data_IF_212314386982
#
_entry.id   IF_212314386982
#
_cell.length_a   1.000
_cell.length_b   1.000
_cell.length_c   1.000
_cell.angle_alpha   90.00
_cell.angle_beta   90.00
_cell.angle_gamma   90.00
#
_symmetry.space_group_name_H-M   'P 1'
#
loop_
_entity.id
_entity.type
_entity.pdbx_description
1 polymer ?
#
# COMPACT_ATOMS: atom_id res chain seq x y z
N UNK A 1 -10.71 -18.70 10.21
CA UNK A 1 -9.71 -20.02 9.34
C UNK A 1 -10.98 -20.95 10.31
N UNK A 2 -10.80 -21.35 11.62
CA UNK A 2 -11.54 -22.90 12.21
C UNK A 2 -12.86 -23.01 11.60
N UNK A 3 -14.18 -22.05 11.68
CA UNK A 3 -15.08 -22.23 11.26
C UNK A 3 -15.55 -22.65 9.51
N UNK A 4 -14.26 -22.73 8.81
CA UNK A 4 -14.55 -23.15 7.45
C UNK A 4 -13.76 -24.32 7.55
N UNK A 5 -13.29 -24.50 7.88
CA UNK A 5 -12.26 -25.95 8.04
C UNK A 5 -13.19 -27.17 8.34
N UNK A 6 -14.23 -26.91 9.35
CA UNK A 6 -15.01 -27.80 9.64
C UNK A 6 -15.67 -28.61 8.26
N UNK A 7 -16.38 -27.55 7.10
CA UNK A 7 -16.58 -27.94 5.80
C UNK A 7 -15.70 -28.64 4.80
N UNK A 8 -14.57 -29.21 5.63
CA UNK A 8 -13.27 -29.63 4.58
C UNK A 8 -13.62 -29.52 2.58
N UNK A 9 -13.68 -28.12 2.52
CA UNK A 9 -14.33 -28.03 1.16
C UNK A 9 -12.59 -27.01 1.12
N UNK A 10 -12.10 -27.37 -0.23
CA UNK A 10 -11.09 -26.45 -0.52
C UNK A 10 -10.93 -24.84 -0.33
N UNK A 11 -10.60 -24.09 0.38
CA UNK A 11 -10.22 -22.75 0.27
C UNK A 11 -9.00 -22.42 -0.42
N UNK A 12 -9.31 -21.18 -0.91
CA UNK A 12 -8.30 -19.91 -1.58
C UNK A 12 -8.40 -18.82 -0.82
N UNK A 13 -7.15 -18.58 0.11
CA UNK A 13 -7.05 -16.59 0.69
C UNK A 13 -6.68 -15.70 -0.52
N UNK A 14 -7.51 -14.64 -0.32
CA UNK A 14 -6.64 -13.46 -1.30
C UNK A 14 -6.63 -12.27 -0.10
N UNK A 15 -5.48 -12.03 -0.76
CA UNK A 15 -4.80 -10.75 0.12
C UNK A 15 -4.34 -11.04 1.43
N UNK A 16 -4.25 -12.08 1.68
CA UNK A 16 -3.52 -12.82 3.10
C UNK A 16 -2.63 -13.85 3.48
N UNK A 17 -1.62 -14.04 3.16
CA UNK A 17 -0.61 -15.36 4.15
C UNK A 17 -0.69 -16.28 4.29
N UNK A 18 -1.49 -17.46 4.12
CA UNK A 18 -2.20 -18.35 4.87
C UNK A 18 -1.38 -19.23 5.17
N UNK A 19 0.12 -19.18 4.15
CA UNK A 19 0.86 -20.76 4.05
C UNK A 19 1.18 -21.07 5.53
N UNK A 20 1.65 -20.74 5.92
CA UNK A 20 2.35 -21.08 7.44
C UNK A 20 1.00 -21.84 8.15
N UNK A 21 -0.13 -22.04 7.76
CA UNK A 21 -1.30 -22.53 7.89
C UNK A 21 -1.89 -23.34 7.66
N UNK A 22 -1.01 -23.70 6.36
CA UNK A 22 -1.69 -25.08 5.63
C UNK A 22 -2.85 -24.63 4.52
N UNK A 23 -2.92 -23.14 4.44
CA UNK A 23 -3.69 -22.95 3.29
C UNK A 23 -3.17 -22.40 1.50
N UNK A 24 -3.70 -22.87 0.81
CA UNK A 24 -3.71 -21.66 -0.16
C UNK A 24 -3.95 -20.60 -0.33
N UNK A 25 -3.41 -20.01 -0.87
CA UNK A 25 -3.17 -18.35 -1.13
C UNK A 25 -2.51 -17.33 -2.14
N UNK A 26 -2.68 -16.69 -2.28
CA UNK A 26 -2.46 -15.23 -3.41
C UNK A 26 -2.63 -13.83 -2.73
N UNK A 27 -1.25 -13.26 -2.73
CA UNK A 27 -1.03 -12.22 -2.10
C UNK A 27 -0.20 -10.95 -3.18
N UNK A 28 -0.59 -10.06 -3.10
CA UNK A 28 0.36 -8.44 -3.06
C UNK A 28 1.98 -9.16 -3.69
N UNK A 29 2.89 -8.36 -4.13
CA UNK A 29 4.46 -8.34 -4.19
C UNK A 29 3.97 -6.90 -3.40
N UNK A 30 4.41 -6.60 -2.41
CA UNK A 30 4.77 -5.75 -1.54
C UNK A 30 5.53 -5.50 -1.25
N UNK A 31 6.75 -6.17 -1.62
CA UNK A 31 8.17 -5.72 -1.69
C UNK A 31 9.00 -5.13 -2.99
N UNK A 32 8.19 -6.04 -4.11
CA UNK A 32 8.54 -4.58 -5.35
C UNK A 32 7.73 -3.70 -4.99
N UNK A 33 6.26 -3.57 -4.71
CA UNK A 33 5.47 -1.92 -4.50
C UNK A 33 5.81 -1.29 -4.44
N UNK A 34 7.22 -1.33 -3.12
CA UNK A 34 7.90 -0.48 -1.96
C UNK A 34 8.85 -0.07 -2.90
N UNK A 35 9.77 -1.23 -3.22
CA UNK A 35 11.16 -0.96 -3.89
C UNK A 35 10.42 0.10 -5.06
N UNK A 36 9.60 -0.10 -5.87
CA UNK A 36 9.01 0.45 -7.27
C UNK A 36 9.04 1.95 -6.93
N UNK A 37 8.41 2.72 -5.61
CA UNK A 37 8.00 3.90 -5.00
C UNK A 37 9.19 4.10 -4.38
N UNK A 38 9.88 3.40 -3.45
CA UNK A 38 11.35 4.07 -2.93
C UNK A 38 12.63 4.50 -4.44
N UNK A 39 12.25 4.11 -5.10
CA UNK A 39 13.45 4.44 -6.12
C UNK A 39 12.86 4.97 -7.40
N UNK A 40 11.64 4.90 -7.24
CA UNK A 40 11.17 6.40 -7.72
C UNK A 40 11.58 7.48 -7.49
N UNK A 41 11.33 8.15 -6.45
CA UNK A 41 11.89 9.02 -5.41
C UNK A 41 13.25 9.61 -4.79
N UNK A 42 13.95 7.79 -5.24
CA UNK A 42 15.69 8.00 -4.90
C UNK A 42 16.12 8.81 -6.37
N UNK A 43 15.72 8.04 -7.43
CA UNK A 43 15.88 8.30 -8.73
C UNK A 43 16.07 9.81 -9.31
N UNK A 44 15.03 10.48 -8.34
CA UNK A 44 14.93 12.00 -8.28
C UNK A 44 15.38 12.88 -7.75
N UNK A 45 16.30 11.95 -6.89
CA UNK A 45 17.06 12.94 -6.19
C UNK A 45 16.15 13.18 -4.24
N UNK A 46 15.37 12.86 -4.35
CA UNK A 46 14.54 12.89 -3.28
C UNK A 46 14.61 12.10 -2.12
N UNK A 47 16.03 11.71 -0.97
CA UNK A 47 16.50 11.29 -0.63
C UNK A 47 15.01 11.03 0.61
N UNK A 48 14.90 11.79 1.47
CA UNK A 48 13.47 12.36 2.56
C UNK A 48 12.34 11.72 2.06
N UNK A 49 11.52 10.38 2.18
CA UNK A 49 10.91 10.04 2.09
C UNK A 49 9.82 9.47 3.52
N UNK A 50 8.36 10.63 3.11
CA UNK A 50 7.50 10.65 4.54
C UNK A 50 6.74 9.11 3.46
N UNK A 51 5.75 8.51 5.03
CA UNK A 51 5.15 7.54 4.52
C UNK A 51 3.60 7.85 5.34
N UNK A 52 2.78 8.25 5.33
CA UNK A 52 1.25 7.57 5.30
C UNK A 52 0.71 6.55 5.51
N UNK A 53 0.29 5.52 6.81
CA UNK A 53 -0.24 4.25 6.77
C UNK A 53 -1.08 4.08 7.91
N UNK A 54 -1.70 3.28 8.17
CA UNK A 54 -3.07 3.18 8.70
C UNK A 54 -2.83 1.77 9.68
N UNK A 55 -3.46 1.32 10.59
CA UNK A 55 -3.31 0.23 11.55
C UNK A 55 -4.65 -0.67 10.89
N UNK A 56 -4.70 -1.96 10.70
CA UNK A 56 -5.60 -2.77 10.38
C UNK A 56 -5.47 -3.49 12.25
N UNK A 57 -6.39 -3.95 12.38
CA UNK A 57 -6.69 -5.09 13.63
C UNK A 57 -8.00 -5.93 13.39
N UNK A 58 -7.81 -7.29 14.26
CA UNK A 58 -8.61 -8.46 13.54
C UNK A 58 -9.91 -7.80 13.98
N UNK A 59 -10.35 -9.00 13.61
CA UNK A 59 -12.21 -8.57 13.92
C UNK A 59 -12.55 -8.40 15.34
N UNK A 60 -11.96 -9.32 15.56
CA UNK A 60 -11.90 -9.55 17.20
C UNK A 60 -11.31 -8.58 18.36
N UNK A 61 -10.71 -7.54 17.85
CA UNK A 61 -9.74 -6.20 18.04
C UNK A 61 -8.37 -7.20 19.09
N UNK A 62 -7.95 -8.19 19.06
CA UNK A 62 -7.10 -8.89 19.74
C UNK A 62 -5.42 -8.71 19.52
N UNK A 63 -5.71 -8.78 18.16
CA UNK A 63 -4.27 -8.85 17.28
C UNK A 63 -4.31 -7.41 16.00
N UNK A 64 -3.04 -6.81 16.15
CA UNK A 64 -2.85 -5.32 15.14
C UNK A 64 -2.24 -6.40 13.84
N UNK A 65 -2.86 -6.49 12.73
CA UNK A 65 -1.78 -7.26 11.41
C UNK A 65 -0.62 -5.68 11.21
N UNK A 66 0.28 -6.48 11.25
CA UNK A 66 1.63 -5.42 10.75
C UNK A 66 1.05 -5.09 8.63
N UNK A 67 1.06 -3.88 8.66
CA UNK A 67 0.54 -3.68 7.38
C UNK A 67 2.19 -3.61 6.50
N UNK A 68 1.98 -4.71 5.83
CA UNK A 68 3.41 -5.23 4.95
C UNK A 68 4.18 -4.29 3.64
N UNK A 69 3.10 -3.16 3.62
CA UNK A 69 3.44 -1.81 2.93
C UNK A 69 4.39 -1.14 3.78
N UNK A 70 4.28 -0.53 5.02
CA UNK A 70 5.26 -0.26 5.59
C UNK A 70 6.38 -1.03 6.42
N UNK A 71 6.55 -2.51 6.32
CA UNK A 71 7.06 -2.98 7.00
C UNK A 71 8.25 -2.96 5.50
N UNK A 72 7.80 -3.68 4.41
CA UNK A 72 8.86 -3.60 3.45
C UNK A 72 9.54 -2.28 2.87
N UNK A 73 8.47 -0.84 2.92
CA UNK A 73 9.00 0.74 2.79
C UNK A 73 10.62 0.75 4.20
N UNK A 74 10.07 0.26 5.23
CA UNK A 74 11.32 0.10 6.25
C UNK A 74 12.61 -0.49 5.90
N UNK A 75 12.27 -1.45 5.46
CA UNK A 75 13.61 -2.51 5.00
C UNK A 75 14.04 -2.05 3.80
N UNK A 76 13.56 -1.51 2.76
CA UNK A 76 14.36 -1.41 1.35
C UNK A 76 14.76 0.06 1.83
N UNK A 77 14.03 1.11 2.37
CA UNK A 77 14.38 2.53 2.51
C UNK A 77 15.82 2.34 3.77
N UNK A 78 15.74 1.77 4.85
CA UNK A 78 16.85 1.21 5.69
C UNK A 78 17.98 0.71 4.83
N UNK A 79 17.81 -0.12 3.61
CA UNK A 79 19.24 -0.85 2.86
C UNK A 79 19.64 0.62 2.07
N UNK A 80 18.96 1.09 1.35
CA UNK A 80 19.15 2.49 0.96
C UNK A 80 19.97 3.46 1.79
N UNK A 81 19.49 3.47 2.99
CA UNK A 81 20.18 4.45 3.86
C UNK A 81 19.56 5.70 3.95
N UNK A 82 18.34 5.57 4.01
CA UNK A 82 16.61 6.88 3.75
C UNK A 82 15.67 6.93 4.12
N UNK A 83 16.32 6.01 4.88
CA UNK A 83 15.08 5.45 6.32
C UNK A 83 14.76 6.67 7.26
N UNK A 84 13.97 7.49 7.66
CA UNK A 84 13.88 8.50 8.67
C UNK A 84 12.66 7.85 10.07
N UNK A 85 12.48 7.41 10.68
CA UNK A 85 11.81 7.37 11.75
C UNK A 85 10.76 8.04 11.93
N UNK A 86 11.11 9.52 12.02
CA UNK A 86 10.19 10.58 12.25
C UNK A 86 9.60 11.21 11.24
N UNK A 87 9.92 10.08 9.87
CA UNK A 87 9.03 10.54 8.57
C UNK A 87 7.44 9.41 8.72
N UNK A 88 7.49 8.78 9.67
CA UNK A 88 6.40 7.56 9.61
C UNK A 88 5.00 7.94 10.29
N UNK A 89 3.54 8.61 9.85
CA UNK A 89 2.57 8.85 10.19
C UNK A 89 1.55 7.91 9.93
N UNK A 90 0.78 7.46 11.04
CA UNK A 90 0.16 6.25 11.26
C UNK A 90 -0.97 6.17 11.61
N UNK A 91 -1.89 6.12 11.16
CA UNK A 91 -3.59 6.43 12.00
C UNK A 91 -4.24 4.85 11.59
N UNK A 92 -5.32 5.60 10.46
CA UNK A 92 -6.73 4.57 9.66
C UNK A 92 -6.25 4.69 8.46
N UNK A 93 -7.00 3.54 7.62
CA UNK A 93 -6.82 3.91 6.73
C UNK A 93 -7.78 4.25 5.76
N UNK A 94 -8.23 5.73 6.47
CA UNK A 94 -9.71 6.52 5.92
C UNK A 94 -8.61 7.88 5.72
N UNK A 95 -9.71 8.18 4.24
CA UNK A 95 -9.57 9.92 4.16
C UNK A 95 -9.47 10.69 5.16
N UNK A 96 -10.14 10.99 6.35
CA UNK A 96 -9.95 11.62 7.34
C UNK A 96 -8.30 11.33 8.22
N UNK A 97 -8.51 10.18 8.30
CA UNK A 97 -6.71 10.41 8.88
C UNK A 97 -5.64 10.82 8.05
N UNK A 98 -5.79 10.77 6.52
CA UNK A 98 -5.05 10.45 5.66
C UNK A 98 -4.66 12.36 5.60
N UNK A 99 -6.03 13.19 5.80
CA UNK A 99 -5.87 14.23 5.77
C UNK A 99 -5.50 15.28 7.05
N UNK A 100 -5.56 14.24 8.47
CA UNK A 100 -4.83 14.77 9.68
C UNK A 100 -3.30 14.64 10.34
N UNK A 101 -2.95 12.93 9.46
CA UNK A 101 -1.54 12.91 9.07
C UNK A 101 -0.87 13.76 8.54
N UNK A 102 -1.56 14.31 7.52
CA UNK A 102 -0.74 15.10 6.53
C UNK A 102 -0.42 16.48 6.88
N UNK A 103 -1.85 16.95 7.83
CA UNK A 103 -1.66 18.04 8.49
C UNK A 103 -0.55 18.24 10.01
N UNK A 104 -0.79 16.78 10.43
CA UNK A 104 0.55 16.60 11.28
C UNK A 104 1.85 16.88 10.84
N UNK A 105 2.15 16.42 9.89
CA UNK A 105 2.84 16.67 8.96
C UNK A 105 3.63 17.53 8.64
N UNK A 106 2.88 18.22 8.04
CA UNK A 106 3.06 20.24 7.70
C UNK A 106 3.28 20.98 8.99
N UNK A 107 2.45 20.57 9.86
CA UNK A 107 2.85 21.38 10.99
C UNK A 107 4.01 20.99 11.61
N UNK A 108 4.12 19.56 12.26
CA UNK A 108 5.74 19.35 12.60
C UNK A 108 7.27 19.75 11.98
N UNK A 109 6.86 19.71 11.15
CA UNK A 109 8.11 20.01 10.17
C UNK A 109 8.45 21.07 9.22
N UNK A 110 7.49 21.46 9.31
CA UNK A 110 7.52 22.59 8.74
C UNK A 110 8.28 22.94 7.56
N UNK A 111 9.42 23.61 7.64
CA UNK A 111 10.20 24.10 5.83
C UNK A 111 11.10 22.85 5.92
N UNK A 112 11.34 21.82 7.16
CA UNK A 112 11.75 20.37 6.70
C UNK A 112 10.65 19.52 6.12
N UNK A 113 9.41 19.27 5.86
CA UNK A 113 8.69 18.92 5.09
C UNK A 113 9.17 18.21 3.96
N UNK A 114 9.51 16.73 3.83
CA UNK A 114 9.99 15.65 3.33
C UNK A 114 9.45 16.60 1.23
N UNK A 115 10.74 16.42 0.10
CA UNK A 115 9.78 16.65 -0.76
C UNK A 115 8.90 15.20 -1.40
N UNK A 116 8.84 14.16 -0.89
CA UNK A 116 8.38 13.02 -1.63
C UNK A 116 7.38 12.45 -0.33
N UNK A 117 6.25 12.05 -0.44
CA UNK A 117 5.24 10.83 0.60
C UNK A 117 4.41 9.68 -0.46
N UNK A 118 4.77 8.65 0.55
CA UNK A 118 3.91 7.37 0.29
C UNK A 118 2.65 7.23 1.35
N UNK A 119 2.04 7.22 0.28
CA UNK A 119 0.01 7.01 1.18
C UNK A 119 -0.18 5.48 0.91
N UNK A 120 -0.16 4.59 1.86
CA UNK A 120 -0.32 3.31 1.87
C UNK A 120 -1.71 3.14 1.16
N UNK A 121 -2.84 3.87 1.28
CA UNK A 121 -4.02 3.46 0.10
C UNK A 121 -4.32 4.87 -0.30
N UNK A 122 -5.50 4.80 -1.14
CA UNK A 122 -5.84 5.77 -1.77
C UNK A 122 -6.76 6.99 -1.23
N UNK A 123 -7.43 5.68 -0.42
CA UNK A 123 -8.09 6.73 0.79
C UNK A 123 -7.35 8.09 1.90
N UNK A 124 -6.16 7.27 2.25
CA UNK A 124 -5.41 8.32 2.47
C UNK A 124 -4.71 9.45 1.83
N UNK A 125 -4.14 8.67 0.43
CA UNK A 125 -3.83 9.99 -0.51
C UNK A 125 -4.72 10.80 -0.85
N UNK A 126 -6.13 10.55 -0.91
CA UNK A 126 -6.94 12.06 -1.34
C UNK A 126 -7.58 12.88 0.07
N UNK A 127 -7.22 12.10 1.39
CA UNK A 127 -6.88 13.04 2.26
C UNK A 127 -6.04 13.55 2.16
N UNK A 128 -4.36 13.50 2.70
CA UNK A 128 -3.35 14.00 2.46
C UNK A 128 -3.26 15.18 1.57
N UNK A 129 -3.91 15.10 -0.13
CA UNK A 129 -3.93 15.73 -0.97
C UNK A 129 -4.57 16.72 -0.61
N UNK A 130 -5.53 16.64 0.32
CA UNK A 130 -6.37 17.68 0.20
C UNK A 130 -5.86 18.72 1.60
N UNK A 131 -5.02 18.02 2.52
CA UNK A 131 -4.69 18.89 3.39
C UNK A 131 -3.50 19.64 2.72
N UNK A 132 -2.73 19.16 2.02
CA UNK A 132 -1.93 19.63 1.07
C UNK A 132 -1.89 21.28 0.26
N UNK A 133 -3.41 20.96 -0.75
CA UNK A 133 -4.25 21.78 -1.18
C UNK A 133 -4.48 23.05 -0.19
N UNK A 134 -5.23 22.65 0.84
CA UNK A 134 -5.27 23.99 1.95
C UNK A 134 -4.36 24.57 2.34
N UNK A 135 -3.56 23.81 2.77
CA UNK A 135 -1.90 24.67 2.70
C UNK A 135 -0.84 25.05 1.93
N UNK A 136 -1.40 25.18 0.77
CA UNK A 136 -1.38 26.17 -0.25
C UNK A 136 0.09 25.34 -0.93
N UNK A 137 0.39 24.09 -0.70
CA UNK A 137 1.63 23.34 -1.60
C UNK A 137 1.19 22.36 -2.13
N UNK A 138 2.28 23.15 -3.05
CA UNK A 138 1.94 22.29 -4.41
C UNK A 138 2.50 21.04 -4.88
N UNK A 139 1.94 20.42 -5.89
CA UNK A 139 1.82 18.64 -6.37
C UNK A 139 2.13 19.16 -7.86
N UNK A 140 3.46 18.25 -8.26
CA UNK A 140 4.44 17.94 -7.52
C UNK A 140 5.51 18.88 -7.32
N UNK A 141 5.49 20.11 -7.31
CA UNK A 141 7.04 20.98 -7.36
C UNK A 141 7.57 21.08 -6.21
N UNK A 142 6.41 21.06 -4.87
CA UNK A 142 6.92 21.38 -3.54
C UNK A 142 7.17 19.93 -2.73
N UNK A 143 6.07 19.33 -3.13
CA UNK A 143 5.65 17.56 -2.55
C UNK A 143 5.43 16.79 -4.22
N UNK A 144 5.98 15.28 -3.89
CA UNK A 144 5.36 14.28 -4.78
C UNK A 144 4.64 13.61 -4.21
N UNK A 145 3.88 12.44 -4.69
CA UNK A 145 2.86 11.81 -3.64
C UNK A 145 2.44 10.63 -4.41
N UNK A 146 2.90 9.77 -4.02
CA UNK A 146 2.39 8.43 -4.78
C UNK A 146 1.61 7.80 -3.97
N UNK A 147 0.16 6.73 -4.27
CA UNK A 147 -0.66 6.58 -3.54
C UNK A 147 -0.64 4.82 -3.72
N UNK A 148 -1.31 4.35 -3.23
CA UNK A 148 -1.76 2.52 -3.40
C UNK A 148 -3.03 1.67 -3.63
N UNK A 149 -3.27 1.13 -4.09
CA UNK A 149 -4.36 0.34 -5.11
C UNK A 149 -4.87 0.83 -6.59
N UNK A 150 -4.52 2.04 -6.90
CA UNK A 150 -5.11 2.62 -7.91
C UNK A 150 -6.39 2.66 -8.46
N UNK A 151 -7.52 2.64 -7.45
CA UNK A 151 -8.88 2.66 -7.84
C UNK A 151 -8.93 3.97 -8.60
N UNK A 152 -10.16 4.01 -9.34
CA UNK A 152 -10.44 4.91 -10.02
C UNK A 152 -10.64 6.41 -9.60
N UNK A 153 -10.66 6.46 -8.00
CA UNK A 153 -11.23 7.84 -7.65
C UNK A 153 -9.50 8.23 -7.55
N UNK A 154 -8.34 8.03 -7.86
CA UNK A 154 -7.10 8.97 -7.82
C UNK A 154 -6.90 8.95 -9.10
N UNK A 155 -7.82 9.12 -10.28
CA UNK A 155 -8.10 9.23 -11.26
C UNK A 155 -9.18 10.66 -11.90
N UNK A 156 -9.99 10.69 -10.54
CA UNK A 156 -10.71 11.90 -10.49
C UNK A 156 -10.41 13.19 -9.28
N UNK A 157 -9.30 13.30 -8.95
CA UNK A 157 -9.04 14.20 -8.19
C UNK A 157 -8.15 15.58 -8.90
N UNK A 158 -7.68 15.81 -8.47
CA UNK A 158 -6.71 17.02 -9.03
C UNK A 158 -5.75 17.49 -8.72
N UNK A 159 -4.30 17.60 -8.52
CA UNK A 159 -3.85 16.53 -9.61
C UNK A 159 -4.27 15.25 -9.56
N UNK A 160 -4.18 14.19 -10.58
CA UNK A 160 -3.83 12.43 -10.39
C UNK A 160 -3.46 12.12 -10.11
N UNK A 161 -3.83 11.19 -8.88
CA UNK A 161 -2.42 10.78 -8.35
C UNK A 161 -1.77 9.53 -9.24
N UNK A 162 -0.53 9.83 -8.74
CA UNK A 162 0.41 8.23 -9.19
C UNK A 162 0.38 7.37 -8.01
N UNK A 163 0.18 6.19 -8.40
CA UNK A 163 -0.26 5.14 -7.71
C UNK A 163 0.33 3.73 -7.92
N UNK A 164 0.51 2.76 -6.78
CA UNK A 164 0.67 1.62 -7.17
C UNK A 164 -0.85 0.75 -8.03
N UNK A 165 -0.71 0.47 -8.78
CA UNK A 165 -1.64 -0.28 -9.25
C UNK A 165 -1.67 -1.27 -8.59
N UNK A 166 -2.73 -2.54 -7.80
CA UNK A 166 -2.78 -3.93 -8.18
C UNK A 166 -3.95 -4.26 -7.89
N UNK A 167 -3.57 -5.47 -9.14
CA UNK A 167 -4.46 -6.01 -9.76
C UNK A 167 -5.54 -7.06 -9.43
N UNK A 168 -6.15 -5.89 -8.15
CA UNK A 168 -7.48 -7.35 -7.69
C UNK A 168 -8.44 -7.96 -8.17
N UNK A 169 -8.98 -7.90 -9.69
CA UNK A 169 -9.54 -8.59 -10.54
C UNK A 169 -8.46 -9.45 -11.29
N UNK A 170 -7.15 -9.88 -11.46
CA UNK A 170 -6.27 -10.71 -12.12
C UNK A 170 -6.44 -11.70 -11.09
N UNK A 171 -6.20 -11.19 -8.89
CA UNK A 171 -6.08 -11.74 -8.03
C UNK A 171 -7.44 -12.69 -7.72
N UNK A 172 -8.65 -12.09 -8.43
CA UNK A 172 -9.98 -12.90 -7.91
C UNK A 172 -9.70 -14.20 -9.01
N UNK A 173 -9.63 -13.73 -9.79
CA UNK A 173 -9.42 -14.67 -11.29
C UNK A 173 -8.51 -15.93 -11.24
N UNK A 174 -7.41 -15.70 -10.34
CA UNK A 174 -6.77 -16.77 -10.74
C UNK A 174 -6.80 -17.48 -9.32
N UNK A 175 -7.65 -17.01 -8.13
CA UNK A 175 -7.93 -17.29 -7.08
C UNK A 175 -9.10 -18.56 -7.63
N UNK A 176 -9.88 -18.40 -8.31
CA UNK A 176 -11.43 -18.92 -8.71
C UNK A 176 -10.53 -19.80 -9.63
N UNK A 177 -9.73 -19.78 -10.38
CA UNK A 177 -9.30 -20.50 -11.03
C UNK A 177 -7.96 -21.96 -10.46
N UNK A 178 -7.31 -21.64 -9.75
CA UNK A 178 -6.89 -22.72 -8.26
C UNK A 178 -8.41 -22.85 -7.82
N UNK A 179 -8.47 -22.47 -7.22
CA UNK A 179 -10.12 -23.18 -6.11
C UNK A 179 -11.10 -24.23 -7.53
N UNK A 180 -11.56 -23.87 -9.15
CA UNK A 180 -11.80 -25.05 -9.20
C UNK A 180 -10.45 -25.99 -9.64
N UNK A 181 -9.11 -26.08 -9.72
CA UNK A 181 -8.34 -27.34 -10.11
C UNK A 181 -8.09 -27.79 -8.82
N UNK A 182 -8.05 -27.19 -7.70
CA UNK A 182 -8.55 -28.33 -6.33
C UNK A 182 -9.84 -28.87 -6.07
N UNK A 183 -10.96 -28.21 -6.60
CA UNK A 183 -12.38 -28.97 -6.83
C UNK A 183 -12.37 -30.20 -7.28
N UNK A 184 -11.85 -30.15 -8.62
CA UNK A 184 -11.50 -31.25 -9.68
C UNK A 184 -10.74 -32.14 -9.65
N UNK A 185 -9.63 -31.52 -8.75
CA UNK A 185 -8.70 -32.41 -9.11
C UNK A 185 -8.06 -33.56 -7.37
N UNK A 186 -8.75 -32.78 -6.58
CA UNK A 186 -8.48 -33.07 -5.23
C UNK A 186 -6.65 -32.72 -4.64
N UNK A 187 -6.19 -31.01 -5.02
CA UNK A 187 -5.18 -30.74 -4.47
C UNK A 187 -5.39 -30.85 -2.91
N UNK A 188 -3.81 -31.34 -2.51
CA UNK A 188 -3.55 -31.82 -1.10
C UNK A 188 -2.84 -30.60 -0.37
N UNK A 189 -1.64 -30.04 -1.89
CA UNK A 189 -0.42 -29.28 -1.48
C UNK A 189 -0.90 -27.76 -1.19
N UNK A 190 -0.98 -26.82 0.42
CA UNK A 190 -0.73 -25.26 -0.35
C UNK A 190 0.04 -24.72 -0.95
N UNK A 191 -0.32 -23.84 -1.71
CA UNK A 191 0.66 -22.70 -2.25
C UNK A 191 0.32 -21.57 -2.05
N UNK A 192 1.60 -20.71 -2.40
CA UNK A 192 1.82 -19.35 -2.66
C UNK A 192 1.56 -18.87 -3.97
N UNK A 193 0.77 -18.04 -4.34
CA UNK A 193 0.62 -16.99 -5.46
C UNK A 193 1.05 -15.94 -4.83
N UNK A 194 2.48 -15.19 -5.78
CA UNK A 194 2.51 -13.61 -5.54
C UNK A 194 2.06 -12.85 -6.71
N UNK A 195 1.90 -12.15 -6.88
CA UNK A 195 1.23 -11.08 -8.07
C UNK A 195 2.17 -9.82 -7.89
N UNK A 196 2.48 -9.54 -8.77
CA UNK A 196 3.39 -8.32 -8.79
C UNK A 196 2.55 -6.98 -9.59
N UNK A 197 3.26 -6.24 -8.97
CA UNK A 197 2.16 -4.88 -9.27
C UNK A 197 2.93 -3.74 -10.17
N UNK A 198 2.43 -2.20 -10.38
CA UNK A 198 2.66 -1.48 -11.49
C UNK A 198 3.09 -0.17 -10.88
N UNK A 199 3.69 0.61 -10.83
CA UNK A 199 3.89 2.12 -10.48
C UNK A 199 3.48 2.65 -11.69
N UNK A 200 2.23 3.45 -11.73
CA UNK A 200 1.28 3.89 -12.64
C UNK A 200 1.37 5.65 -12.67
N UNK A 201 2.59 5.98 -13.01
CA UNK A 201 2.86 7.93 -12.57
C UNK A 201 1.62 8.19 -13.18
N UNK A 202 1.31 9.79 -12.92
CA UNK A 202 0.36 10.90 -13.20
C UNK A 202 1.07 12.65 -12.76
N UNK A 203 0.27 12.84 -12.66
CA UNK A 203 0.60 14.64 -12.43
C UNK A 203 1.13 14.93 -10.89
N UNK A 204 0.64 13.76 -9.48
CA UNK A 204 1.25 14.15 -8.63
C UNK A 204 2.81 13.95 -8.28
N UNK A 205 3.25 13.14 -9.10
CA UNK A 205 5.03 13.01 -8.93
C UNK A 205 5.97 13.80 -10.23
N UNK A 206 6.88 14.23 -9.85
CA UNK A 206 7.47 14.76 -10.81
C UNK A 206 7.76 13.76 -12.48
N UNK A 207 7.54 13.81 -13.63
CA UNK A 207 8.01 12.86 -14.70
C UNK A 207 9.40 13.55 -14.56
N UNK A 208 10.17 12.67 -15.23
CA UNK A 208 11.81 12.71 -15.44
C UNK A 208 11.36 13.76 -16.81
#
# INVERSE_FOLDING_TARGET
ISAFEEYQKPLVFLDSDTLSLGHTCIITDFYTAMKQVVDHFFNQGMNRIGILTGLEETTDQEEIIQDKRLENFKNYSKAKGIYHDELVFQGSFTAQSGYDLMKEAIQSLGDQLPPAFFAASDSLSIGALRALQEAGISLPDRVSLISFNDTSLTKQVYPPLSSITVYTEEMGRAGMDILNKEVLHGRKIPSLTMLGTRLTLRESTRNE
#
